data_IF_909137698545
#
_entry.id   IF_909137698545
#
_cell.length_a   1.000
_cell.length_b   1.000
_cell.length_c   1.000
_cell.angle_alpha   90.00
_cell.angle_beta   90.00
_cell.angle_gamma   90.00
#
_symmetry.space_group_name_H-M   'P 1'
#
loop_
_entity.id
_entity.type
_entity.pdbx_description
1 polymer ?
#
# COMPACT_ATOMS: atom_id res chain seq x y z
N UNK A 1 -23.35 -39.95 -3.55
CA UNK A 1 -23.32 -38.65 -3.50
C UNK A 1 -22.18 -38.46 -2.25
N UNK A 2 -20.79 -38.71 -2.83
CA UNK A 2 -19.82 -38.28 -1.69
C UNK A 2 -19.53 -36.66 -1.42
N UNK A 3 -19.86 -36.22 0.47
CA UNK A 3 -19.89 -35.37 1.02
C UNK A 3 -18.58 -34.41 0.87
N UNK A 4 -17.64 -35.35 -0.13
CA UNK A 4 -16.39 -34.43 -0.27
C UNK A 4 -16.67 -33.57 -1.97
N UNK A 5 -16.97 -33.75 -2.76
CA UNK A 5 -17.45 -33.13 -4.23
C UNK A 5 -17.78 -31.92 -3.70
N UNK A 6 -19.11 -31.43 -2.54
CA UNK A 6 -19.67 -30.37 -2.64
C UNK A 6 -18.49 -29.32 -1.71
N UNK A 7 -17.65 -30.14 -0.68
CA UNK A 7 -16.63 -29.39 -0.09
C UNK A 7 -15.33 -28.87 -1.45
N UNK A 8 -15.13 -29.39 -2.53
CA UNK A 8 -14.62 -29.34 -3.35
C UNK A 8 -14.88 -28.07 -4.38
N UNK A 9 -15.98 -27.93 -4.44
CA UNK A 9 -16.96 -27.38 -5.51
C UNK A 9 -16.70 -25.61 -4.31
N UNK A 10 -17.51 -25.95 -2.72
CA UNK A 10 -17.09 -24.82 -2.20
C UNK A 10 -15.85 -24.07 -2.23
N UNK A 11 -14.65 -24.72 -1.88
CA UNK A 11 -13.41 -24.25 -1.99
C UNK A 11 -12.75 -23.45 -3.44
N UNK A 12 -13.34 -23.71 -4.85
CA UNK A 12 -13.31 -23.38 -5.62
C UNK A 12 -14.06 -22.12 -5.50
N UNK A 13 -15.13 -21.55 -5.60
CA UNK A 13 -15.92 -20.52 -5.44
C UNK A 13 -15.25 -19.55 -4.78
N UNK A 14 -14.61 -20.36 -3.61
CA UNK A 14 -14.42 -19.12 -2.18
C UNK A 14 -12.79 -18.49 -3.32
N UNK A 15 -12.37 -19.70 -3.47
CA UNK A 15 -10.61 -19.01 -4.19
C UNK A 15 -10.83 -17.95 -5.75
N UNK A 16 -12.22 -18.33 -6.46
CA UNK A 16 -12.46 -17.27 -7.46
C UNK A 16 -12.90 -16.09 -7.57
N UNK A 17 -13.91 -15.92 -6.10
CA UNK A 17 -14.00 -14.80 -5.06
C UNK A 17 -13.11 -14.17 -4.86
N UNK A 18 -12.11 -14.65 -4.37
CA UNK A 18 -11.18 -14.03 -3.61
C UNK A 18 -9.75 -13.94 -4.65
N UNK A 19 -9.80 -14.70 -5.53
CA UNK A 19 -8.94 -13.85 -6.61
C UNK A 19 -9.89 -12.65 -7.62
N UNK A 20 -10.77 -12.76 -8.07
CA UNK A 20 -11.91 -11.60 -8.69
C UNK A 20 -11.97 -10.62 -7.76
N UNK A 21 -11.99 -10.63 -6.71
CA UNK A 21 -12.31 -9.79 -5.89
C UNK A 21 -11.09 -8.79 -5.03
N UNK A 22 -9.67 -9.97 -5.53
CA UNK A 22 -8.40 -9.14 -5.49
C UNK A 22 -8.06 -8.21 -6.86
N UNK A 23 -8.48 -8.78 -7.48
CA UNK A 23 -8.35 -8.23 -9.16
C UNK A 23 -9.16 -6.80 -8.97
N UNK A 24 -10.24 -6.17 -8.12
CA UNK A 24 -11.11 -5.48 -7.76
C UNK A 24 -10.63 -4.24 -7.66
N UNK A 25 -9.65 -4.65 -6.67
CA UNK A 25 -8.74 -3.44 -5.72
C UNK A 25 -7.69 -2.51 -6.30
N UNK A 26 -7.18 -3.12 -7.34
CA UNK A 26 -5.46 -2.79 -7.79
C UNK A 26 -5.53 -2.11 -8.39
N UNK A 27 -6.65 -0.91 -8.59
CA UNK A 27 -6.07 0.38 -9.37
C UNK A 27 -5.66 1.35 -9.18
N UNK A 28 -6.47 1.93 -7.83
CA UNK A 28 -5.36 2.71 -7.21
C UNK A 28 -4.37 2.22 -6.34
N UNK A 29 -2.71 2.83 -6.75
CA UNK A 29 -1.70 2.74 -6.11
C UNK A 29 -1.45 4.27 -5.70
N UNK A 30 -1.98 4.88 -4.67
CA UNK A 30 -2.00 5.99 -4.01
C UNK A 30 -0.48 6.49 -3.61
N UNK A 31 -0.29 7.52 -3.54
CA UNK A 31 0.96 8.14 -2.71
C UNK A 31 1.19 7.65 -1.42
N UNK A 32 2.07 7.31 -0.83
CA UNK A 32 1.99 7.28 0.64
C UNK A 32 2.35 8.58 1.13
N UNK A 33 1.46 8.88 2.75
CA UNK A 33 1.57 9.77 3.53
C UNK A 33 2.46 9.94 4.19
N UNK A 34 3.24 11.38 4.04
CA UNK A 34 4.10 11.70 5.40
C UNK A 34 3.86 11.40 6.78
N UNK A 35 4.73 11.20 7.75
CA UNK A 35 4.41 11.03 8.93
C UNK A 35 3.88 12.49 9.09
N UNK A 36 3.21 12.94 10.54
CA UNK A 36 3.02 13.98 11.32
C UNK A 36 4.24 14.49 11.83
N UNK A 37 4.67 15.61 12.25
CA UNK A 37 5.38 16.46 12.77
C UNK A 37 5.06 16.22 14.45
N UNK A 38 5.39 16.11 15.22
CA UNK A 38 5.53 15.70 16.56
C UNK A 38 5.68 17.33 17.34
N UNK A 39 4.83 17.88 18.03
CA UNK A 39 4.82 18.97 18.50
C UNK A 39 5.96 19.26 19.42
N UNK A 40 6.24 20.15 20.15
CA UNK A 40 7.42 20.19 21.26
C UNK A 40 6.48 20.04 23.13
N UNK A 41 5.42 20.31 22.73
CA UNK A 41 4.34 19.69 24.36
C UNK A 41 4.20 17.71 23.84
N UNK A 42 4.37 17.35 22.90
CA UNK A 42 4.34 15.79 22.88
C UNK A 42 5.72 15.31 23.20
N UNK A 43 6.89 15.67 23.17
CA UNK A 43 8.24 15.37 24.19
C UNK A 43 7.57 15.45 25.49
N UNK A 44 8.16 14.11 26.19
CA UNK A 44 8.11 13.90 27.43
C UNK A 44 9.34 15.11 28.46
N UNK A 45 9.77 15.64 27.68
CA UNK A 45 10.58 16.66 28.19
C UNK A 45 11.56 16.11 29.89
N UNK A 46 11.53 14.56 29.77
CA UNK A 46 11.97 14.28 30.58
C UNK A 46 12.87 12.67 30.72
N UNK A 47 13.68 13.05 29.50
CA UNK A 47 14.22 11.93 28.66
C UNK A 47 13.96 10.79 28.87
N UNK A 48 12.87 10.35 28.29
CA UNK A 48 11.80 9.50 27.82
C UNK A 48 12.72 8.52 26.58
N UNK A 49 12.63 7.46 26.47
CA UNK A 49 13.25 6.43 25.34
C UNK A 49 12.23 5.19 25.11
N UNK A 50 12.29 5.56 23.70
CA UNK A 50 12.13 6.41 22.68
C UNK A 50 11.91 7.98 22.99
N UNK A 51 12.83 8.81 22.38
CA UNK A 51 11.87 10.13 22.33
C UNK A 51 11.54 9.95 21.04
N UNK A 52 10.40 11.05 21.21
CA UNK A 52 8.87 10.86 20.29
C UNK A 52 9.44 11.50 18.92
N UNK A 53 10.91 12.29 19.09
CA UNK A 53 11.33 12.62 17.84
C UNK A 53 12.57 11.65 17.10
N UNK A 54 12.67 10.52 17.47
CA UNK A 54 13.48 9.43 17.30
C UNK A 54 12.69 8.53 16.36
N UNK A 55 11.50 8.18 16.65
CA UNK A 55 9.93 7.47 16.35
C UNK A 55 9.65 8.36 15.02
N UNK A 56 9.29 9.14 15.05
CA UNK A 56 9.25 10.76 14.04
C UNK A 56 10.44 10.14 13.00
N UNK A 57 11.55 10.34 12.90
CA UNK A 57 12.48 10.66 11.93
C UNK A 57 12.77 8.69 11.72
N UNK A 58 12.65 7.70 11.94
CA UNK A 58 12.54 6.59 12.21
C UNK A 58 11.16 6.08 11.00
N UNK A 59 9.62 6.96 11.14
CA UNK A 59 8.68 6.85 10.56
C UNK A 59 9.04 7.80 9.20
N UNK A 60 9.08 8.95 9.15
CA UNK A 60 10.08 9.91 7.85
C UNK A 60 11.23 8.84 7.39
N UNK A 61 11.90 8.10 7.48
CA UNK A 61 12.84 7.42 6.72
C UNK A 61 12.22 6.07 5.83
N UNK A 62 11.02 5.46 6.65
CA UNK A 62 10.29 4.51 6.43
C UNK A 62 9.50 4.69 5.35
N UNK A 63 8.78 6.01 5.48
CA UNK A 63 8.09 7.21 4.07
C UNK A 63 9.21 7.23 3.04
N UNK A 64 10.08 8.24 3.36
CA UNK A 64 10.68 8.34 1.83
C UNK A 64 11.23 6.81 1.29
N UNK A 65 11.60 5.52 1.86
CA UNK A 65 11.40 4.16 0.93
C UNK A 65 10.32 4.10 0.35
N UNK A 66 9.11 4.10 0.84
CA UNK A 66 8.09 3.61 0.02
C UNK A 66 7.30 4.82 -0.82
N UNK A 67 8.00 6.00 -0.28
CA UNK A 67 7.97 7.28 -1.66
C UNK A 67 8.65 6.62 -3.08
N UNK A 68 9.72 6.68 -2.53
CA UNK A 68 11.28 6.51 -3.79
C UNK A 68 10.61 4.95 -4.26
N UNK A 69 10.28 3.75 -3.84
CA UNK A 69 9.36 2.98 -4.22
C UNK A 69 8.23 3.19 -4.96
N UNK A 70 7.03 4.00 -5.03
CA UNK A 70 5.99 4.47 -5.23
C UNK A 70 6.08 4.96 -6.45
N UNK A 71 7.28 6.13 -6.59
CA UNK A 71 7.76 6.55 -8.24
C UNK A 71 8.14 6.12 -8.98
N UNK A 72 9.21 4.44 -8.66
CA UNK A 72 9.66 3.72 -9.44
C UNK A 72 8.17 2.49 -9.56
N UNK A 73 7.25 2.97 -9.87
CA UNK A 73 6.38 1.92 -10.03
C UNK A 73 5.47 3.31 -10.92
N UNK A 74 5.56 4.07 -9.92
CA UNK A 74 4.53 5.48 -11.34
C UNK A 74 5.49 5.67 -12.93
N UNK A 75 6.43 6.05 -12.80
CA UNK A 75 7.16 6.02 -13.79
C UNK A 75 7.75 4.56 -14.70
N UNK A 76 7.61 4.02 -14.27
CA UNK A 76 7.31 2.04 -15.29
C UNK A 76 5.68 2.06 -15.90
N UNK A 77 4.74 2.44 -14.89
CA UNK A 77 3.63 2.59 -15.01
C UNK A 77 2.97 3.63 -16.64
N UNK A 78 3.34 4.82 -16.35
CA UNK A 78 3.61 5.93 -17.11
C UNK A 78 3.90 5.21 -18.37
N UNK A 79 5.00 4.02 -18.32
CA UNK A 79 5.85 4.04 -19.65
C UNK A 79 4.72 3.07 -20.19
N UNK A 80 3.64 2.12 -19.84
CA UNK A 80 2.73 1.14 -19.92
C UNK A 80 1.56 1.63 -20.44
N UNK A 81 1.12 3.00 -20.27
CA UNK A 81 -0.03 3.41 -21.18
C UNK A 81 0.28 3.76 -22.33
N UNK A 82 -0.37 3.45 -23.52
CA UNK A 82 -0.46 3.85 -24.57
C UNK A 82 -0.61 5.70 -25.19
N UNK A 83 0.11 5.86 -25.30
CA UNK A 83 -0.81 7.34 -25.74
C UNK A 83 -1.17 7.44 -26.48
N UNK A 84 -2.68 8.31 -26.21
CA UNK A 84 -3.70 7.92 -27.05
C UNK A 84 -3.06 8.80 -28.37
N UNK A 85 -3.07 8.47 -29.90
CA UNK A 85 -2.72 8.64 -30.45
C UNK A 85 -3.88 10.30 -30.76
N UNK A 86 -3.57 11.58 -30.74
CA UNK A 86 -4.41 12.27 -31.24
C UNK A 86 -4.69 12.52 -32.77
N UNK A 87 -5.49 11.94 -33.06
CA UNK A 87 -6.12 12.09 -34.14
C UNK A 87 -7.00 13.29 -35.08
N UNK A 88 -6.64 13.81 -35.78
CA UNK A 88 -6.97 15.47 -36.35
C UNK A 88 -6.98 15.01 -37.88
#
# INVERSE_FOLDING_TARGET
MSMDDLIIDIVSVISLLFFFMSTFTTDSDPPPTPPIEPALEDCCQSGCDPCIFDIYQDALERYRQALQQWQARQDAGAATLPRPRRQN
#
